data_IF_155798110157
#
_entry.id   IF_155798110157
#
_cell.length_a   1.000
_cell.length_b   1.000
_cell.length_c   1.000
_cell.angle_alpha   90.00
_cell.angle_beta   90.00
_cell.angle_gamma   90.00
#
_symmetry.space_group_name_H-M   'P 1'
#
loop_
_entity.id
_entity.type
_entity.pdbx_description
1 polymer ?
#
# COMPACT_ATOMS: atom_id res chain seq x y z
N UNK A 1 -20.43 -7.51 7.64
CA UNK A 1 -19.33 -8.16 7.27
C UNK A 1 -18.99 -7.67 6.25
N UNK A 2 -18.18 -6.65 5.78
CA UNK A 2 -17.87 -6.23 4.40
C UNK A 2 -16.77 -7.34 4.21
N UNK A 3 -17.09 -8.23 2.69
CA UNK A 3 -16.58 -9.18 2.83
C UNK A 3 -15.11 -8.62 1.47
N UNK A 4 -13.98 -8.15 1.88
CA UNK A 4 -13.07 -7.01 1.49
C UNK A 4 -12.33 -8.38 0.60
N UNK A 5 -13.05 -8.13 -0.38
CA UNK A 5 -12.44 -9.08 -1.94
C UNK A 5 -11.04 -8.92 -2.07
N UNK A 6 -10.52 -10.23 -2.25
CA UNK A 6 -9.07 -9.81 -2.04
C UNK A 6 -8.14 -9.91 -3.54
N UNK A 7 -9.18 -9.20 -4.27
CA UNK A 7 -8.92 -8.90 -5.54
C UNK A 7 -9.15 -6.86 -5.21
N UNK A 8 -10.21 -6.54 -4.38
CA UNK A 8 -9.96 -4.85 -3.95
C UNK A 8 -8.60 -4.79 -3.42
N UNK A 9 -8.06 -5.43 -2.43
CA UNK A 9 -7.17 -5.21 -1.14
C UNK A 9 -5.98 -5.02 -1.95
N UNK A 10 -5.65 -6.20 -3.74
CA UNK A 10 -5.02 -6.40 -4.20
C UNK A 10 -4.57 -4.66 -4.93
N UNK A 11 -5.46 -4.19 -5.72
CA UNK A 11 -6.09 -2.99 -6.17
C UNK A 11 -5.51 -2.07 -5.42
N UNK A 12 -5.99 -1.78 -3.72
CA UNK A 12 -5.28 -0.73 -3.44
C UNK A 12 -4.17 -0.62 -3.01
N UNK A 13 -3.46 -2.01 -3.03
CA UNK A 13 -1.87 -1.94 -2.47
C UNK A 13 -1.54 -1.28 -3.98
N UNK A 14 -1.79 -1.72 -5.59
CA UNK A 14 -1.23 -1.18 -6.73
C UNK A 14 -0.95 0.47 -6.10
N UNK A 15 -2.44 0.57 -6.56
CA UNK A 15 -2.75 2.42 -6.63
C UNK A 15 -1.32 2.92 -5.75
N UNK A 16 -1.72 2.33 -4.23
CA UNK A 16 -0.52 2.56 -3.33
C UNK A 16 1.24 3.22 -3.83
N UNK A 17 1.13 1.78 -4.28
CA UNK A 17 2.55 1.70 -4.94
C UNK A 17 3.23 2.59 -6.00
N UNK A 18 1.79 2.85 -7.28
CA UNK A 18 2.09 3.61 -7.91
C UNK A 18 2.41 5.17 -7.61
N UNK A 19 1.18 5.41 -6.17
CA UNK A 19 1.85 6.75 -6.01
C UNK A 19 2.79 6.57 -4.83
N UNK A 20 3.52 6.25 -4.32
CA UNK A 20 4.57 5.93 -3.79
C UNK A 20 6.07 6.04 -4.49
N UNK A 21 6.11 5.40 -6.16
CA UNK A 21 6.79 5.46 -7.36
C UNK A 21 6.95 7.00 -7.61
N UNK A 22 5.69 7.56 -7.90
CA UNK A 22 5.59 9.13 -7.94
C UNK A 22 6.16 9.99 -6.93
N UNK A 23 6.11 10.04 -5.82
CA UNK A 23 6.41 10.28 -4.99
C UNK A 23 8.05 10.38 -4.63
N UNK A 24 8.98 9.39 -5.11
CA UNK A 24 10.06 9.08 -5.37
C UNK A 24 10.31 9.62 -6.49
N UNK A 25 9.71 9.74 -7.60
CA UNK A 25 10.04 10.34 -8.79
C UNK A 25 10.50 12.06 -8.44
N UNK A 26 9.53 12.66 -7.42
CA UNK A 26 9.97 14.14 -6.86
C UNK A 26 11.15 14.40 -6.69
N UNK A 27 11.38 14.98 -6.23
CA UNK A 27 12.81 15.54 -6.14
C UNK A 27 11.83 16.59 -4.42
N UNK A 28 12.84 16.11 -3.43
CA UNK A 28 12.03 16.94 -1.86
C UNK A 28 12.03 15.89 -1.11
N UNK A 29 12.57 15.96 0.14
CA UNK A 29 12.50 15.29 1.85
C UNK A 29 11.08 15.32 2.00
N UNK A 30 9.96 16.08 1.64
CA UNK A 30 9.01 15.74 1.99
C UNK A 30 8.20 14.79 1.35
N UNK A 31 8.97 14.63 0.05
CA UNK A 31 8.25 13.24 -1.13
C UNK A 31 8.62 12.13 -0.69
N UNK A 32 9.90 12.32 0.04
CA UNK A 32 10.89 10.72 0.33
C UNK A 32 9.97 10.45 1.88
N UNK A 33 9.65 11.51 2.62
CA UNK A 33 8.87 10.82 3.62
C UNK A 33 7.11 10.28 3.61
N UNK A 34 6.77 11.24 2.93
CA UNK A 34 5.28 10.43 1.82
C UNK A 34 5.57 9.20 1.73
N UNK A 35 6.82 8.50 0.65
CA UNK A 35 6.75 7.75 -0.55
C UNK A 35 6.97 6.53 1.15
N UNK A 36 7.76 6.81 2.22
CA UNK A 36 7.75 6.15 3.19
C UNK A 36 6.84 5.93 3.63
N UNK A 37 5.94 6.69 4.31
CA UNK A 37 4.78 6.38 5.07
C UNK A 37 3.81 5.55 3.96
N UNK A 38 3.76 5.55 2.86
CA UNK A 38 2.53 5.43 1.92
C UNK A 38 3.50 3.35 1.90
N UNK A 39 5.16 3.13 1.75
CA UNK A 39 5.08 1.60 1.93
C UNK A 39 4.92 0.98 3.26
N UNK A 40 4.86 1.78 4.27
CA UNK A 40 4.72 1.09 5.75
C UNK A 40 3.05 0.80 5.64
N UNK A 41 2.33 1.47 5.18
CA UNK A 41 0.73 1.33 4.82
C UNK A 41 0.66 0.01 3.99
N UNK A 42 1.39 0.00 2.86
CA UNK A 42 1.61 -1.30 1.86
C UNK A 42 1.81 -2.57 2.83
N UNK A 43 2.76 -2.60 3.55
CA UNK A 43 3.51 -3.99 4.59
C UNK A 43 2.43 -4.16 5.71
N UNK A 44 1.41 -3.02 6.22
CA UNK A 44 0.73 -3.44 7.27
C UNK A 44 -1.00 -4.15 6.34
N UNK A 45 -1.05 -3.63 4.87
CA UNK A 45 -2.42 -4.32 4.25
C UNK A 45 -1.87 -5.56 3.83
N UNK A 46 -0.85 -5.49 3.03
CA UNK A 46 -0.16 -7.15 2.94
C UNK A 46 -0.59 -8.02 3.87
N UNK A 47 0.17 -7.86 4.84
CA UNK A 47 0.00 -8.36 6.31
C UNK A 47 -1.64 -8.94 6.95
N UNK A 48 -2.13 -7.81 6.81
CA UNK A 48 -3.69 -7.97 6.65
C UNK A 48 -4.40 -9.16 5.42
N UNK A 49 -4.18 -9.28 4.33
CA UNK A 49 -4.19 -9.98 3.42
C UNK A 49 -3.72 -11.35 3.45
N UNK A 50 -2.65 -11.57 4.42
CA UNK A 50 -2.07 -12.85 4.86
C UNK A 50 -2.51 -13.37 5.54
N UNK A 51 -3.14 -12.55 6.74
CA UNK A 51 -4.11 -13.16 7.93
C UNK A 51 -5.60 -13.85 7.34
N UNK A 52 -6.02 -12.90 6.11
CA UNK A 52 -6.84 -13.37 5.37
C UNK A 52 -7.52 -14.65 4.90
N UNK A 53 -6.02 -15.36 4.37
CA UNK A 53 -5.81 -15.87 3.27
C UNK A 53 -5.43 -17.57 4.63
N UNK A 54 -4.84 -17.28 5.55
CA UNK A 54 -4.56 -18.17 6.27
C UNK A 54 -5.76 -19.16 7.46
N UNK A 55 -6.79 -18.48 7.18
CA UNK A 55 -8.82 -19.11 7.65
C UNK A 55 -8.97 -19.69 6.69
#
# INVERSE_FOLDING_TARGET
MADLCKTDLQKVIKYLTDAATLYDAQQGLRYSSRAWCIRQLIVKLKKRQNQITTI
#
